data_IF_254007126716
#
_entry.id   IF_254007126716
#
_cell.length_a   1.000
_cell.length_b   1.000
_cell.length_c   1.000
_cell.angle_alpha   90.00
_cell.angle_beta   90.00
_cell.angle_gamma   90.00
#
_symmetry.space_group_name_H-M   'P 1'
#
loop_
_entity.id
_entity.type
_entity.pdbx_description
1 polymer ?
#
# COMPACT_ATOMS: atom_id res chain seq x y z
N UNK A 1 4.70 14.56 -9.93
CA UNK A 1 4.05 14.30 -8.57
C UNK A 1 5.37 14.07 -7.75
N UNK A 2 6.61 13.36 -7.87
CA UNK A 2 7.34 13.57 -6.81
C UNK A 2 8.09 15.20 -6.37
N UNK A 3 8.00 16.01 -7.30
CA UNK A 3 8.31 17.47 -7.15
C UNK A 3 7.17 18.04 -5.88
N UNK A 4 5.92 17.34 -6.44
CA UNK A 4 5.11 18.19 -5.27
C UNK A 4 5.00 17.49 -3.78
N UNK A 5 5.33 16.16 -3.54
CA UNK A 5 5.62 15.36 -2.72
C UNK A 5 6.53 15.95 -1.50
N UNK A 6 7.61 16.83 -2.36
CA UNK A 6 8.49 17.31 -1.22
C UNK A 6 7.76 18.84 -1.41
N UNK A 7 6.66 19.51 -1.61
CA UNK A 7 6.62 20.98 -1.03
C UNK A 7 5.12 20.58 -0.54
N UNK A 8 4.43 19.68 -0.86
CA UNK A 8 3.06 19.25 -0.07
C UNK A 8 2.87 17.96 0.37
N UNK A 9 3.79 17.20 0.92
CA UNK A 9 3.82 15.57 1.16
C UNK A 9 2.58 15.07 1.63
N UNK A 10 1.65 15.63 2.09
CA UNK A 10 0.28 15.00 2.46
C UNK A 10 -0.54 14.80 1.36
N UNK A 11 -0.80 16.02 0.73
CA UNK A 11 -2.08 16.07 -0.37
C UNK A 11 -1.30 15.74 -1.33
N UNK A 12 -0.13 15.42 -1.48
CA UNK A 12 0.25 14.71 -2.83
C UNK A 12 -0.28 12.69 -2.37
N UNK A 13 0.11 13.05 -1.39
CA UNK A 13 -0.10 11.12 -0.37
C UNK A 13 -1.39 10.97 -0.68
N UNK A 14 -2.10 11.64 -0.26
CA UNK A 14 -3.31 11.41 -0.63
C UNK A 14 -4.05 10.96 -1.75
N UNK A 15 -3.52 12.41 -2.70
CA UNK A 15 -3.63 11.98 -4.68
C UNK A 15 -3.74 11.18 -5.02
N UNK A 16 -2.05 10.35 -4.17
CA UNK A 16 -1.52 8.94 -4.81
C UNK A 16 -2.93 8.03 -4.57
N UNK A 17 -2.95 7.74 -2.78
CA UNK A 17 -3.99 6.78 -2.34
C UNK A 17 -5.55 6.67 -3.25
N UNK A 18 -5.90 7.93 -3.55
CA UNK A 18 -7.83 8.03 -3.46
C UNK A 18 -7.26 7.80 -5.31
N UNK A 19 -6.48 8.83 -6.04
CA UNK A 19 -6.55 8.62 -7.35
C UNK A 19 -5.94 7.75 -8.55
N UNK A 20 -4.35 7.86 -8.36
CA UNK A 20 -3.36 7.52 -9.15
C UNK A 20 -3.17 5.47 -8.70
N UNK A 21 -2.86 5.53 -7.09
CA UNK A 21 -3.43 3.77 -7.12
C UNK A 21 -4.54 2.93 -7.54
N UNK A 22 -5.82 4.32 -7.40
CA UNK A 22 -7.32 3.52 -7.99
C UNK A 22 -7.16 2.50 -9.25
N UNK A 23 -6.53 3.83 -10.35
CA UNK A 23 -6.01 3.33 -11.41
C UNK A 23 -4.96 2.14 -11.91
N UNK A 24 -4.11 2.01 -11.74
CA UNK A 24 -3.16 1.13 -11.69
C UNK A 24 -3.69 -0.25 -10.84
N UNK A 25 -4.58 -0.61 -9.85
CA UNK A 25 -5.07 -1.46 -9.27
C UNK A 25 -6.11 -2.04 -10.19
N UNK A 26 -7.18 -1.01 -10.78
CA UNK A 26 -7.77 -1.34 -12.34
C UNK A 26 -7.19 -2.03 -12.98
N UNK A 27 -6.19 -1.78 -13.60
CA UNK A 27 -5.12 -2.13 -15.00
C UNK A 27 -4.83 -3.40 -14.50
N UNK A 28 -4.11 -3.77 -12.99
CA UNK A 28 -3.73 -4.97 -12.82
C UNK A 28 -5.03 -5.55 -12.23
N UNK A 29 -5.94 -6.17 -12.30
CA UNK A 29 -7.00 -6.32 -12.15
C UNK A 29 -7.62 -7.18 -13.27
N UNK A 30 -6.92 -6.23 -14.83
CA UNK A 30 -8.37 -6.50 -15.97
C UNK A 30 -7.09 -7.46 -17.13
N UNK A 31 -6.02 -6.87 -16.93
CA UNK A 31 -4.85 -7.44 -17.52
C UNK A 31 -3.79 -8.38 -17.03
N UNK A 32 -3.55 -9.72 -17.56
CA UNK A 32 -3.04 -10.22 -17.03
C UNK A 32 -1.45 -9.93 -17.63
N UNK A 33 -0.65 -9.62 -16.52
CA UNK A 33 0.83 -9.31 -17.04
C UNK A 33 1.95 -9.47 -15.97
N UNK A 34 3.09 -9.74 -16.69
CA UNK A 34 4.00 -9.99 -15.77
C UNK A 34 4.29 -9.06 -14.25
N UNK A 35 5.08 -9.55 -13.29
CA UNK A 35 5.24 -8.09 -12.80
C UNK A 35 6.67 -7.37 -12.94
N UNK A 36 7.26 -7.47 -13.97
CA UNK A 36 8.63 -6.73 -14.71
C UNK A 36 7.89 -5.58 -15.62
N UNK A 37 6.59 -5.75 -15.92
CA UNK A 37 5.62 -4.45 -16.57
C UNK A 37 5.93 -3.52 -15.85
N UNK A 38 5.40 -3.66 -14.41
CA UNK A 38 4.97 -2.75 -13.50
C UNK A 38 6.67 -1.68 -12.67
N UNK A 39 7.82 -2.37 -13.15
CA UNK A 39 8.99 -2.26 -12.57
C UNK A 39 9.15 -0.37 -12.69
N UNK A 40 9.22 0.02 -14.16
CA UNK A 40 9.45 1.63 -14.45
C UNK A 40 7.81 2.68 -12.80
N UNK A 41 6.57 2.03 -12.74
CA UNK A 41 5.93 2.15 -11.81
C UNK A 41 6.38 2.09 -10.40
N UNK A 42 6.76 1.22 -10.04
CA UNK A 42 7.83 0.82 -8.70
C UNK A 42 9.08 1.63 -8.95
N UNK A 43 9.66 2.08 -9.47
CA UNK A 43 11.02 2.59 -9.81
C UNK A 43 10.63 4.18 -9.38
N UNK A 44 9.20 4.74 -10.10
CA UNK A 44 8.82 5.82 -9.90
C UNK A 44 7.86 5.94 -8.31
N UNK A 45 7.83 4.94 -8.14
CA UNK A 45 7.16 5.24 -6.59
C UNK A 45 8.11 5.50 -5.39
N UNK A 46 9.69 4.46 -5.87
CA UNK A 46 10.42 4.54 -4.92
C UNK A 46 11.03 5.44 -5.25
N UNK A 47 11.02 6.44 -5.95
CA UNK A 47 11.51 8.05 -6.19
C UNK A 47 10.84 8.71 -5.37
N UNK A 48 9.75 8.69 -5.64
CA UNK A 48 8.52 9.58 -4.91
C UNK A 48 8.77 9.12 -3.38
N UNK A 49 8.89 8.47 -2.62
CA UNK A 49 9.03 7.87 -1.45
C UNK A 49 10.45 8.20 -0.74
N UNK A 50 11.52 8.55 -1.78
CA UNK A 50 12.55 9.47 -1.37
C UNK A 50 12.51 11.27 -1.19
N UNK A 51 11.71 11.55 -2.21
CA UNK A 51 10.91 13.19 -1.96
C UNK A 51 10.09 13.34 -0.63
N UNK A 52 9.34 12.06 -0.07
CA UNK A 52 8.58 12.52 1.10
C UNK A 52 9.22 12.75 2.02
N UNK A 53 11.02 12.26 2.13
CA UNK A 53 11.97 12.39 3.29
C UNK A 53 12.68 13.17 3.75
N UNK A 54 13.41 14.05 4.54
CA UNK A 54 14.16 15.25 4.55
C UNK A 54 15.59 14.38 4.51
N UNK A 55 15.84 12.99 4.15
CA UNK A 55 17.11 12.04 3.94
C UNK A 55 16.85 11.16 3.29
N UNK A 56 17.93 10.72 2.92
CA UNK A 56 18.25 9.77 1.66
C UNK A 56 17.19 8.35 2.27
N UNK A 57 16.53 7.71 1.89
CA UNK A 57 15.76 7.20 2.55
C UNK A 57 16.43 5.62 1.39
N UNK A 58 16.83 4.46 1.98
CA UNK A 58 17.28 3.43 2.41
C UNK A 58 16.30 2.82 1.53
N UNK A 59 16.81 1.48 0.27
CA UNK A 59 16.53 0.98 -0.23
C UNK A 59 15.87 -0.21 0.86
N UNK A 60 15.66 -0.65 1.84
CA UNK A 60 15.11 -1.26 2.93
C UNK A 60 14.41 -0.87 3.71
N UNK A 61 14.51 1.28 3.86
CA UNK A 61 13.01 1.93 4.42
C UNK A 61 12.32 1.66 3.12
N UNK A 62 12.49 1.90 1.71
CA UNK A 62 11.64 2.43 0.80
C UNK A 62 10.83 0.80 0.88
N UNK A 63 11.14 -0.58 0.92
CA UNK A 63 10.71 -1.74 1.16
C UNK A 63 9.61 -1.61 2.06
N UNK A 64 10.17 -0.70 3.70
CA UNK A 64 9.19 -0.79 4.86
C UNK A 64 8.03 -0.06 4.40
N UNK A 65 8.40 1.41 3.84
CA UNK A 65 7.55 2.67 3.35
C UNK A 65 6.51 1.73 2.18
N UNK A 66 7.07 1.11 1.28
CA UNK A 66 5.36 0.56 0.70
C UNK A 66 5.08 -0.75 1.22
N UNK A 67 4.79 -1.40 2.46
CA UNK A 67 3.95 -1.76 2.82
C UNK A 67 2.78 -0.85 3.41
N UNK A 68 1.54 -1.87 4.22
CA UNK A 68 0.40 -1.02 4.49
C UNK A 68 0.89 -0.26 5.65
N UNK A 69 -0.44 0.88 6.36
CA UNK A 69 0.28 1.46 7.31
C UNK A 69 -0.68 0.83 8.58
N UNK A 70 -1.12 -0.34 8.86
CA UNK A 70 -1.03 -0.97 9.97
C UNK A 70 0.09 -1.93 10.16
N UNK A 71 0.97 -2.47 8.79
CA UNK A 71 1.83 -2.92 8.93
C UNK A 71 2.97 -1.91 9.23
N UNK A 72 2.75 -0.60 9.51
CA UNK A 72 3.95 0.32 9.54
C UNK A 72 4.71 1.04 8.54
N UNK A 73 4.00 0.87 7.69
CA UNK A 73 4.21 1.78 6.19
C UNK A 73 3.43 2.34 5.80
N UNK A 74 3.74 3.22 4.83
CA UNK A 74 2.67 4.48 4.10
C UNK A 74 1.77 3.97 3.99
N UNK A 75 0.91 2.76 2.79
CA UNK A 75 -0.01 2.14 2.31
C UNK A 75 -0.08 2.48 0.64
N UNK A 76 1.16 2.45 0.31
CA UNK A 76 1.93 2.87 -0.95
C UNK A 76 1.90 1.54 -1.34
N UNK A 77 1.40 0.94 -2.04
CA UNK A 77 1.43 -0.71 -2.22
C UNK A 77 2.39 -0.89 -3.50
N UNK A 78 2.79 -1.76 -3.84
CA UNK A 78 4.02 -2.18 -4.31
C UNK A 78 3.33 -2.74 -5.72
N UNK A 79 3.45 -2.59 -7.06
CA UNK A 79 2.49 -3.01 -7.80
C UNK A 79 3.42 -4.27 -8.33
N UNK A 80 4.22 -4.59 -8.12
CA UNK A 80 4.99 -5.58 -8.81
C UNK A 80 5.06 -6.79 -7.72
N UNK A 81 4.60 -6.75 -6.44
CA UNK A 81 4.03 -7.72 -5.56
C UNK A 81 2.47 -7.97 -5.60
N UNK A 82 1.97 -7.35 -6.61
CA UNK A 82 -0.16 -7.17 -6.27
C UNK A 82 -0.57 -7.81 -7.38
N UNK A 83 0.53 -7.66 -8.46
CA UNK A 83 -0.15 -7.79 -10.15
C UNK A 83 -0.96 -9.34 -9.92
N UNK A 84 -0.40 -10.17 -9.81
CA UNK A 84 -0.05 -11.76 -10.05
C UNK A 84 -2.04 -12.14 -9.44
N UNK A 85 -1.77 -11.14 -7.67
CA UNK A 85 -3.27 -11.92 -6.71
C UNK A 85 -4.28 -10.75 -7.14
N UNK A 86 -4.17 -9.77 -7.98
CA UNK A 86 -5.09 -8.41 -8.30
C UNK A 86 -5.73 -9.65 -9.52
N UNK A 87 -5.57 -9.37 -10.01
CA UNK A 87 -5.88 -10.23 -11.73
C UNK A 87 -6.94 -12.00 -10.97
N UNK A 88 -5.74 -12.40 -10.10
CA UNK A 88 -6.14 -14.04 -9.85
C UNK A 88 -7.85 -13.34 -8.90
N UNK A 89 -7.82 -12.87 -7.81
CA UNK A 89 -8.94 -12.15 -7.02
C UNK A 89 -9.98 -11.89 -8.27
N UNK A 90 -9.66 -10.88 -9.14
CA UNK A 90 -10.52 -10.06 -10.40
C UNK A 90 -11.17 -11.54 -11.26
N UNK A 91 -10.68 -12.66 -11.68
CA UNK A 91 -10.59 -13.23 -12.28
C UNK A 91 -11.94 -14.87 -11.49
N UNK A 92 -11.60 -14.95 -10.30
CA UNK A 92 -12.33 -15.63 -9.18
C UNK A 92 -13.58 -15.45 -8.62
N UNK A 93 -13.51 -14.16 -9.01
CA UNK A 93 -14.91 -12.76 -8.30
C UNK A 93 -15.71 -13.44 -9.65
N UNK A 94 -15.35 -12.92 -10.92
CA UNK A 94 -16.18 -13.04 -12.06
C UNK A 94 -16.63 -14.08 -12.53
N UNK A 95 -16.15 -15.23 -12.35
CA UNK A 95 -15.74 -16.46 -12.78
C UNK A 95 -17.56 -17.17 -13.31
N UNK A 96 -18.26 -17.14 -12.22
CA UNK A 96 -19.87 -17.48 -12.36
C UNK A 96 -20.20 -16.36 -13.12
N UNK A 97 -19.84 -14.79 -13.48
CA UNK A 97 -20.76 -14.44 -14.67
C UNK A 97 -20.53 -14.46 -15.90
N UNK A 98 -18.84 -14.95 -15.82
CA UNK A 98 -18.20 -15.20 -17.47
C UNK A 98 -18.38 -16.89 -17.61
N UNK A 99 -18.62 -17.41 -16.93
CA UNK A 99 -19.11 -18.96 -16.96
C UNK A 99 -20.76 -18.94 -17.71
N UNK A 100 -21.74 -17.86 -17.40
CA UNK A 100 -22.93 -18.05 -17.48
C UNK A 100 -23.01 -16.71 -19.30
N UNK A 101 -22.52 -16.21 -19.49
CA UNK A 101 -22.46 -15.36 -20.29
C UNK A 101 -21.59 -15.86 -21.41
N UNK A 102 -20.31 -17.02 -21.08
CA UNK A 102 -20.35 -17.93 -22.57
C UNK A 102 -21.12 -19.07 -22.99
N UNK A 103 -21.64 -19.52 -21.75
CA UNK A 103 -22.26 -21.43 -22.19
C UNK A 103 -23.79 -20.79 -21.67
N UNK A 104 -23.64 -19.94 -21.32
CA UNK A 104 -25.41 -19.85 -21.07
C UNK A 104 -25.70 -20.47 -19.21
N UNK A 105 -27.14 -20.39 -19.55
CA UNK A 105 -27.67 -20.77 -18.33
C UNK A 105 -27.56 -22.44 -18.00
N UNK A 106 -27.07 -22.88 -16.92
CA UNK A 106 -26.67 -24.67 -16.88
C UNK A 106 -28.36 -25.27 -17.15
N UNK A 107 -28.04 -26.33 -18.07
CA UNK A 107 -28.81 -26.81 -18.56
C UNK A 107 -30.03 -27.74 -17.11
N UNK A 108 -29.06 -28.40 -16.31
CA UNK A 108 -29.87 -29.14 -14.90
C UNK A 108 -29.25 -28.05 -13.49
N UNK A 109 -29.25 -26.73 -14.15
CA UNK A 109 -28.81 -25.79 -12.97
C UNK A 109 -29.58 -24.75 -12.39
N UNK A 110 -29.45 -24.29 -11.45
CA UNK A 110 -30.52 -22.71 -11.01
C UNK A 110 -29.74 -21.56 -12.46
N UNK A 111 -30.23 -21.02 -12.85
CA UNK A 111 -30.18 -19.97 -13.68
C UNK A 111 -29.28 -18.86 -13.05
N UNK A 112 -28.62 -17.96 -13.70
CA UNK A 112 -27.69 -17.07 -12.86
C UNK A 112 -28.53 -16.26 -12.25
N UNK A 113 -27.76 -16.22 -10.81
CA UNK A 113 -28.55 -15.38 -9.60
C UNK A 113 -26.85 -14.14 -9.30
N UNK A 114 -27.70 -12.54 -9.39
CA UNK A 114 -26.61 -11.99 -9.41
C UNK A 114 -26.50 -11.70 -7.84
N UNK A 115 -27.18 -12.04 -6.68
CA UNK A 115 -26.68 -12.48 -5.01
C UNK A 115 -25.71 -13.70 -5.14
N UNK A 116 -25.70 -14.45 -5.46
CA UNK A 116 -25.16 -15.49 -5.55
C UNK A 116 -23.17 -15.01 -6.16
N UNK A 117 -23.33 -14.46 -7.57
CA UNK A 117 -22.11 -13.56 -8.14
C UNK A 117 -21.63 -13.11 -7.27
N UNK A 118 -22.84 -12.32 -6.62
CA UNK A 118 -22.18 -11.11 -5.43
C UNK A 118 -21.48 -11.63 -3.90
N UNK A 119 -21.94 -12.99 -3.54
CA UNK A 119 -21.79 -13.61 -2.81
C UNK A 119 -19.94 -14.10 -3.21
N UNK A 120 -20.00 -14.71 -4.28
CA UNK A 120 -18.39 -15.48 -4.99
C UNK A 120 -17.43 -14.11 -5.04
N UNK A 121 -18.00 -12.98 -5.36
CA UNK A 121 -17.20 -11.72 -5.73
C UNK A 121 -16.74 -11.14 -4.47
N UNK A 122 -17.45 -10.97 -3.03
CA UNK A 122 -17.47 -10.27 -1.72
C UNK A 122 -16.40 -12.02 -1.24
N UNK A 123 -16.13 -13.01 -1.52
CA UNK A 123 -15.69 -13.86 -1.08
C UNK A 123 -14.42 -14.00 -1.54
N UNK A 124 -14.05 -13.82 -2.59
CA UNK A 124 -12.74 -13.55 -3.48
C UNK A 124 -12.17 -12.62 -2.99
N UNK A 125 -12.69 -11.57 -2.95
CA UNK A 125 -12.07 -10.48 -2.15
C UNK A 125 -11.94 -10.49 -0.67
N UNK A 126 -12.36 -11.29 -0.34
CA UNK A 126 -11.92 -11.42 1.39
C UNK A 126 -10.95 -12.50 1.55
N UNK A 127 -10.46 -13.25 0.40
CA UNK A 127 -9.28 -14.10 0.70
C UNK A 127 -8.52 -13.65 0.24
N UNK A 128 -8.74 -12.55 -1.03
CA UNK A 128 -7.14 -11.89 -1.76
C UNK A 128 -6.74 -10.66 -0.43
N UNK A 129 -7.75 -10.24 0.17
CA UNK A 129 -7.65 -9.30 1.27
C UNK A 129 -6.50 -10.23 2.37
N UNK A 130 -7.23 -11.20 2.54
CA UNK A 130 -6.53 -11.67 3.68
C UNK A 130 -5.23 -12.23 3.70
N UNK A 131 -5.04 -12.87 2.36
CA UNK A 131 -3.64 -13.59 1.78
C UNK A 131 -2.36 -12.28 1.40
N UNK A 132 -3.26 -11.27 1.03
CA UNK A 132 -2.56 -10.05 0.48
C UNK A 132 -2.00 -8.98 2.20
N UNK A 133 -2.83 -8.97 3.33
CA UNK A 133 -2.58 -9.12 5.02
C UNK A 133 -1.21 -9.58 5.39
N UNK A 134 -1.36 -10.87 5.18
CA UNK A 134 -0.68 -12.23 5.71
C UNK A 134 0.80 -12.19 5.03
N UNK A 135 0.61 -11.92 3.61
CA UNK A 135 1.95 -11.81 3.07
C UNK A 135 2.70 -10.67 2.98
N UNK A 136 1.97 -9.24 3.15
CA UNK A 136 2.36 -8.03 3.99
C UNK A 136 2.95 -7.90 5.23
N UNK A 137 2.83 -9.25 6.16
CA UNK A 137 3.14 -9.18 7.64
C UNK A 137 4.29 -10.25 7.60
N UNK A 138 4.50 -11.18 6.64
CA UNK A 138 5.52 -12.07 6.70
C UNK A 138 6.73 -10.81 5.96
N UNK A 139 6.51 -9.69 4.94
CA UNK A 139 7.38 -9.14 4.39
C UNK A 139 8.04 -8.30 5.60
N UNK A 140 7.18 -7.68 6.45
CA UNK A 140 7.38 -6.95 7.94
C UNK A 140 8.45 -7.15 8.85
N UNK A 141 7.90 -8.77 9.01
CA UNK A 141 9.17 -9.45 9.68
C UNK A 141 10.49 -9.67 9.20
N UNK A 142 10.63 -9.86 7.68
CA UNK A 142 11.81 -10.29 7.01
C UNK A 142 12.12 -8.66 7.13
N UNK A 143 11.53 -7.66 6.21
CA UNK A 143 12.27 -6.35 6.67
C UNK A 143 12.83 -5.76 7.97
N UNK A 144 11.82 -6.02 8.83
CA UNK A 144 12.85 -5.64 10.16
C UNK A 144 14.10 -6.54 11.18
N UNK A 145 14.78 -7.45 10.40
CA UNK A 145 15.27 -8.19 10.38
C UNK A 145 16.25 -7.68 9.97
N UNK A 146 16.17 -6.87 8.64
CA UNK A 146 17.28 -6.62 8.00
C UNK A 146 18.25 -5.17 8.24
N UNK A 147 16.52 -4.40 9.57
CA UNK A 147 17.30 -3.49 10.38
C UNK A 147 17.88 -3.11 11.12
N UNK A 148 19.02 -2.23 11.08
CA UNK A 148 19.79 -1.63 12.34
C UNK A 148 19.04 -2.21 13.58
N UNK A 149 19.13 -2.95 15.09
CA UNK A 149 18.57 -2.90 16.55
C UNK A 149 18.04 -1.74 16.68
N UNK A 150 18.67 -0.27 16.90
CA UNK A 150 17.76 0.25 17.42
C UNK A 150 16.27 1.11 16.35
N UNK A 151 16.93 1.34 14.99
CA UNK A 151 15.50 1.34 13.91
C UNK A 151 14.53 0.09 14.35
N UNK A 152 15.12 -1.01 14.25
CA UNK A 152 13.98 -2.08 14.44
C UNK A 152 12.92 -1.77 15.43
N UNK A 153 13.24 -1.24 16.63
CA UNK A 153 12.54 -1.23 17.92
C UNK A 153 11.76 0.48 17.89
N UNK A 154 12.11 0.72 16.93
CA UNK A 154 11.43 2.04 17.11
C UNK A 154 10.55 1.96 15.84
N UNK A 155 10.75 0.62 15.18
CA UNK A 155 9.01 0.55 13.73
C UNK A 155 8.56 -0.04 14.69
N UNK A 156 8.92 -1.36 15.02
CA UNK A 156 8.34 -2.16 16.13
C UNK A 156 6.97 -1.79 16.77
N UNK A 157 7.62 -0.48 17.82
CA UNK A 157 7.34 0.13 18.90
C UNK A 157 5.96 0.51 18.11
N UNK A 158 6.19 1.73 16.87
CA UNK A 158 5.41 2.61 16.37
C UNK A 158 4.13 1.36 15.78
N UNK A 159 4.02 0.53 15.11
CA UNK A 159 3.38 -0.35 14.10
C UNK A 159 2.32 -0.91 16.13
N UNK A 160 2.92 -1.51 17.12
CA UNK A 160 2.32 -1.94 18.25
C UNK A 160 1.52 -0.57 18.42
N UNK A 161 1.78 0.10 18.39
CA UNK A 161 1.00 1.70 19.23
C UNK A 161 0.36 2.18 17.88
N UNK A 162 0.08 1.74 16.86
CA UNK A 162 -0.95 1.91 15.62
C UNK A 162 -0.77 3.13 15.21
N UNK A 163 0.59 4.12 15.65
CA UNK A 163 0.73 5.09 14.94
C UNK A 163 0.74 5.42 13.97
N UNK A 164 0.50 4.71 12.63
CA UNK A 164 1.03 5.04 11.50
C UNK A 164 0.06 5.34 10.63
N UNK A 165 -1.58 5.23 11.02
CA UNK A 165 -2.78 5.24 10.86
C UNK A 165 -3.19 6.51 10.39
N UNK A 166 -2.57 7.69 10.91
CA UNK A 166 -2.91 9.09 10.39
C UNK A 166 -2.26 9.26 8.88
N UNK A 167 -1.39 8.65 8.76
CA UNK A 167 -1.05 9.05 7.32
C UNK A 167 -1.37 8.62 6.15
N UNK A 168 -2.62 8.00 6.51
CA UNK A 168 -3.51 8.02 5.07
C UNK A 168 -4.83 9.03 5.51
N UNK A 169 -5.13 10.15 6.39
CA UNK A 169 -5.63 10.90 6.39
C UNK A 169 -5.98 12.38 5.21
N UNK A 170 -6.89 12.50 4.99
CA UNK A 170 -7.37 13.65 3.70
C UNK A 170 -7.12 14.74 4.93
N UNK A 171 -6.17 15.82 4.38
CA UNK A 171 -6.28 16.86 4.33
C UNK A 171 -7.16 17.66 4.71
N UNK A 172 -7.42 18.36 6.00
CA UNK A 172 -8.80 19.48 5.83
C UNK A 172 -8.32 20.29 6.91
N UNK A 173 -8.23 21.78 6.03
CA UNK A 173 -8.14 22.57 6.97
C UNK A 173 -9.23 23.22 8.36
N UNK A 174 -10.39 22.90 7.81
CA UNK A 174 -11.55 22.87 9.10
C UNK A 174 -11.78 21.86 10.18
N UNK A 175 -10.79 21.07 9.79
CA UNK A 175 -10.99 19.68 10.89
C UNK A 175 -9.52 19.72 11.39
N UNK A 176 -8.46 20.85 11.22
CA UNK A 176 -7.29 21.03 11.40
C UNK A 176 -6.29 19.54 11.30
N UNK A 177 -6.31 19.18 10.06
CA UNK A 177 -5.92 18.08 9.99
C UNK A 177 -4.78 17.85 8.79
N UNK A 178 -4.97 19.49 8.33
CA UNK A 178 -3.82 19.86 7.68
C UNK A 178 -2.14 19.88 8.26
N UNK A 179 -1.34 18.93 7.60
CA UNK A 179 -0.02 19.24 8.10
C UNK A 179 0.55 20.08 7.75
N UNK A 180 1.88 20.68 8.04
CA UNK A 180 2.77 21.24 7.00
C UNK A 180 3.82 20.01 7.02
N UNK A 181 4.48 20.77 6.25
CA UNK A 181 5.77 19.34 5.85
C UNK A 181 6.76 18.74 6.35
N UNK A 182 6.73 19.98 7.66
CA UNK A 182 7.52 18.68 8.56
C UNK A 182 6.77 18.42 9.52
N UNK A 183 5.84 18.65 9.90
CA UNK A 183 4.85 17.70 11.03
C UNK A 183 4.74 16.44 10.65
N UNK A 184 4.28 16.49 9.31
CA UNK A 184 3.72 15.30 8.41
C UNK A 184 5.22 14.49 8.29
N UNK A 185 6.25 14.93 8.09
CA UNK A 185 7.85 13.72 8.62
C UNK A 185 8.02 13.24 9.57
N UNK A 186 7.65 14.57 10.80
CA UNK A 186 8.35 14.06 11.67
C UNK A 186 6.85 13.02 12.59
N UNK A 187 6.21 13.08 12.46
CA UNK A 187 4.69 12.06 12.77
C UNK A 187 4.62 11.04 12.05
N UNK A 188 5.73 10.86 10.82
CA UNK A 188 5.93 9.59 10.37
C UNK A 188 6.86 9.02 10.39
N UNK A 189 6.24 7.14 11.33
CA UNK A 189 7.44 6.67 12.08
C UNK A 189 8.61 6.38 10.99
N UNK A 190 8.72 5.62 9.35
CA UNK A 190 9.50 5.69 8.29
C UNK A 190 10.20 6.70 7.98
N UNK A 191 9.84 8.07 8.23
CA UNK A 191 10.00 8.75 7.66
C UNK A 191 10.75 10.13 8.84
N UNK A 192 10.58 9.23 10.08
CA UNK A 192 11.62 10.07 11.28
C UNK A 192 12.64 9.43 11.20
N UNK A 193 13.36 11.04 11.47
CA UNK A 193 15.27 11.50 11.74
C UNK A 193 15.29 11.37 13.16
N UNK A 194 15.86 10.31 14.05
CA UNK A 194 16.65 10.73 15.17
C UNK A 194 17.72 11.34 14.86
N UNK A 195 17.63 12.54 14.78
CA UNK A 195 19.53 12.98 15.30
C UNK A 195 20.02 12.39 16.08
N UNK A 196 21.31 11.84 15.84
CA UNK A 196 22.12 11.33 16.69
C UNK A 196 22.54 12.61 17.47
N UNK A 197 22.43 12.44 18.99
CA UNK A 197 23.00 13.13 19.70
C UNK A 197 23.93 13.20 19.67
N UNK A 198 24.99 13.64 18.73
CA UNK A 198 26.09 13.74 18.59
C UNK A 198 26.74 14.52 20.24
N UNK A 199 27.61 14.34 20.63
CA UNK A 199 28.33 14.72 21.86
C UNK A 199 28.46 15.86 22.16
N UNK A 200 27.70 17.47 22.72
CA UNK A 200 28.47 18.12 23.26
C UNK A 200 28.89 17.58 24.96
N UNK A 201 29.81 16.81 25.12
CA UNK A 201 30.57 17.23 26.04
C UNK A 201 31.60 18.48 26.17
N UNK A 202 31.38 19.61 26.45
CA UNK A 202 32.76 20.53 26.59
C UNK A 202 32.40 20.37 28.57
#
# INVERSE_FOLDING_TARGET
MAEAAAKCPQATHTALMTSLQAEWDFLMRVIPEEPATFEPLRDALTHYLFQLGDHAVTPIEAKLMMLPARHGGMEVRDPMQRVAAAYETSTKGTSLLVSTIQDGDPLDGPPFNPFQHRAVMQQAVSEGKQAGDEAARERFDDTLQELHPERRQVVHRAVEAKTAGWVTYRPNAKDHTDLTPAEYRDDSPPLRVRASRDGHAL
#
